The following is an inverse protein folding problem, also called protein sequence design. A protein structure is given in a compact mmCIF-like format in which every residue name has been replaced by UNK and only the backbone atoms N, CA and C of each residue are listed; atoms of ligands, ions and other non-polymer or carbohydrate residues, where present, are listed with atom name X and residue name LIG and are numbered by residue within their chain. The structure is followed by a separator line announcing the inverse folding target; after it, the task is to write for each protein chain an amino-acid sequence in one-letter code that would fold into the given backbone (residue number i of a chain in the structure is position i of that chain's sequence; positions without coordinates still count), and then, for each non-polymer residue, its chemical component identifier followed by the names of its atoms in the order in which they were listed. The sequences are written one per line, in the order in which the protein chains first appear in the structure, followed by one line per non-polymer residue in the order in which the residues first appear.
data_IF_698090646594
#
_entry.id   IF_698090646594
#
_cell.length_a   1.000
_cell.length_b   1.000
_cell.length_c   1.000
_cell.angle_alpha   90.00
_cell.angle_beta   90.00
_cell.angle_gamma   90.00
#
_symmetry.space_group_name_H-M   'P 1'
#
loop_
_entity.id
_entity.type
_entity.pdbx_description
1 polymer ?
#
# COMPACT_ATOMS: atom_id res chain seq x y z
N UNK A 1 9.30 -8.12 12.08
CA UNK A 1 9.38 -7.09 11.60
C UNK A 1 9.69 -7.50 9.98
N UNK A 2 9.27 -7.21 9.21
CA UNK A 2 9.05 -7.55 7.40
C UNK A 2 10.39 -6.99 6.92
N UNK A 3 11.09 -7.43 6.19
CA UNK A 3 12.42 -6.85 5.32
C UNK A 3 11.53 -5.93 4.06
N UNK A 4 12.34 -4.74 4.28
CA UNK A 4 12.69 -4.03 2.91
C UNK A 4 13.17 -4.58 1.92
N UNK A 5 12.45 -4.27 0.75
CA UNK A 5 12.77 -4.99 -0.12
C UNK A 5 13.19 -3.83 -1.26
N UNK A 6 14.20 -3.97 -2.13
CA UNK A 6 14.10 -2.56 -3.19
C UNK A 6 12.99 -2.40 -4.10
N UNK A 7 12.80 -1.20 -4.80
CA UNK A 7 11.37 -1.18 -5.39
C UNK A 7 11.94 -1.54 -6.89
N UNK A 8 13.27 -1.77 -7.58
CA UNK A 8 13.32 -2.74 -8.48
C UNK A 8 13.02 -4.08 -8.77
N UNK A 9 12.35 -4.81 -7.65
CA UNK A 9 11.73 -5.79 -7.17
C UNK A 9 10.76 -5.48 -7.32
N UNK A 10 9.89 -4.43 -7.41
CA UNK A 10 8.27 -4.44 -7.50
C UNK A 10 7.54 -5.29 -7.97
N UNK A 11 8.36 -5.50 -9.34
CA UNK A 11 7.59 -6.35 -10.39
C UNK A 11 7.47 -7.69 -9.76
N UNK A 12 8.00 -7.96 -8.90
CA UNK A 12 7.44 -9.82 -7.96
C UNK A 12 6.93 -9.87 -7.06
N UNK A 13 5.94 -8.67 -6.94
CA UNK A 13 5.02 -8.49 -5.83
C UNK A 13 4.03 -9.86 -5.67
N UNK A 14 3.77 -9.88 -7.04
CA UNK A 14 2.43 -11.09 -6.90
C UNK A 14 3.15 -12.09 -6.13
N UNK A 15 4.51 -12.37 -6.42
CA UNK A 15 4.96 -13.82 -5.64
C UNK A 15 4.57 -13.50 -4.19
N UNK A 16 4.89 -12.24 -3.55
CA UNK A 16 5.09 -12.00 -2.26
C UNK A 16 3.57 -11.52 -2.24
N UNK A 17 2.51 -11.67 -2.96
CA UNK A 17 0.69 -10.93 -1.83
C UNK A 17 0.37 -12.10 -1.12
N UNK A 18 0.20 -12.30 -0.41
CA UNK A 18 -1.06 -12.69 0.42
C UNK A 18 -2.06 -12.06 1.45
N UNK A 19 -3.64 -12.94 1.02
CA UNK A 19 -4.36 -12.43 1.67
C UNK A 19 -4.24 -11.88 3.56
N UNK A 20 -4.92 -10.63 3.61
CA UNK A 20 -4.56 -10.31 4.88
C UNK A 20 -3.18 -9.69 5.03
N UNK A 21 -2.53 -9.03 3.98
CA UNK A 21 -1.68 -8.43 3.61
C UNK A 21 -1.73 -7.22 2.62
N UNK A 22 -0.94 -6.23 2.72
CA UNK A 22 -0.75 -4.92 1.79
C UNK A 22 0.78 -4.86 1.97
N UNK A 23 0.74 -4.04 0.56
CA UNK A 23 2.35 -3.38 0.12
C UNK A 23 2.69 -2.11 1.20
N UNK A 24 3.59 -2.11 2.18
CA UNK A 24 3.92 -0.42 2.26
C UNK A 24 5.04 -0.17 1.21
N UNK A 25 4.44 0.84 0.46
CA UNK A 25 5.84 1.61 -0.52
C UNK A 25 6.47 2.54 -0.17
N UNK A 26 7.84 2.70 0.21
CA UNK A 26 8.24 4.13 0.64
C UNK A 26 8.78 4.83 -0.35
N UNK A 27 8.81 6.37 -0.23
CA UNK A 27 9.70 6.95 -1.34
C UNK A 27 11.21 7.53 -0.89
N UNK A 28 12.18 8.20 -1.35
CA UNK A 28 13.36 9.01 -0.99
C UNK A 28 12.60 10.29 0.13
N UNK A 29 11.62 10.50 -0.05
CA UNK A 29 10.73 11.58 1.00
C UNK A 29 10.22 11.18 2.26
N UNK A 30 10.43 9.69 2.58
CA UNK A 30 9.52 9.12 3.65
C UNK A 30 8.32 8.59 3.78
N UNK A 31 7.33 9.88 2.28
CA UNK A 31 6.01 9.16 2.55
C UNK A 31 6.31 7.42 2.51
N UNK A 32 4.63 7.44 3.13
CA UNK A 32 4.23 5.62 3.19
C UNK A 32 3.31 5.28 2.40
N UNK A 33 3.19 4.80 1.04
CA UNK A 33 1.91 4.41 0.32
C UNK A 33 1.77 3.09 1.04
N UNK A 34 0.13 2.39 1.55
CA UNK A 34 0.33 1.10 1.84
C UNK A 34 -1.11 0.72 0.27
N UNK A 35 -0.37 -0.06 -0.27
CA UNK A 35 -1.57 -0.95 -1.58
C UNK A 35 -1.69 -2.43 -1.89
N UNK A 36 -2.45 -3.07 -2.21
CA UNK A 36 -1.83 -4.14 -3.21
C UNK A 36 -1.27 -4.27 -4.40
N UNK A 37 -0.86 -5.25 -4.23
CA UNK A 37 0.18 -5.74 -5.66
C UNK A 37 -0.56 -4.76 -6.91
N UNK A 38 0.12 -3.51 -7.68
CA UNK A 38 -0.28 -3.39 -8.86
C UNK A 38 1.06 -3.05 -9.43
N UNK A 39 0.94 -3.80 -10.80
CA UNK A 39 2.24 -3.54 -11.88
C UNK A 39 1.45 -3.04 -12.95
N UNK A 40 1.74 -1.70 -13.50
CA UNK A 40 2.85 -0.28 -13.08
C UNK A 40 2.23 0.07 -11.71
N UNK A 41 3.19 0.24 -10.24
CA UNK A 41 2.71 0.93 -9.06
C UNK A 41 2.00 2.02 -9.60
N UNK A 42 0.34 2.61 -9.16
CA UNK A 42 0.13 4.29 -9.36
C UNK A 42 0.12 4.66 -8.40
N UNK A 43 0.94 5.71 -7.87
CA UNK A 43 1.11 6.31 -6.48
C UNK A 43 0.29 7.80 -6.43
N UNK A 44 -0.37 8.46 -5.60
CA UNK A 44 -1.24 9.11 -5.60
C UNK A 44 -0.99 10.47 -6.25
N UNK A 45 -1.60 11.68 -6.09
CA UNK A 45 -0.93 12.38 -6.87
C UNK A 45 -0.16 13.40 -6.12
N UNK A 46 0.04 13.26 -4.75
CA UNK A 46 0.32 13.90 -3.89
C UNK A 46 1.96 13.30 -3.51
N UNK A 47 2.38 12.33 -4.22
CA UNK A 47 2.99 11.43 -4.32
C UNK A 47 4.45 12.54 -4.77
N UNK A 48 5.31 12.67 -4.09
CA UNK A 48 6.34 13.41 -4.84
C UNK A 48 7.73 13.16 -5.22
N UNK A 49 8.12 11.89 -4.98
CA UNK A 49 9.25 11.56 -5.56
C UNK A 49 9.29 10.01 -5.91
N UNK A 50 9.82 9.43 -6.89
CA UNK A 50 10.35 7.79 -7.12
C UNK A 50 9.94 7.03 -5.91
N UNK A 51 9.61 6.05 -5.76
CA UNK A 51 9.84 4.46 -5.03
C UNK A 51 10.75 4.39 -5.36
N UNK A 52 11.44 3.80 -3.46
CA UNK A 52 12.38 3.25 -3.43
C UNK A 52 12.60 1.96 -2.76
N UNK A 53 11.78 1.79 -2.37
CA UNK A 53 11.66 0.37 -1.11
C UNK A 53 10.14 0.19 -0.61
N UNK A 54 9.83 -1.49 -0.85
CA UNK A 54 8.48 -1.64 -0.22
C UNK A 54 9.05 -2.65 0.33
N UNK A 55 7.66 -3.34 1.25
CA UNK A 55 7.47 -4.12 2.91
C UNK A 55 6.40 -4.72 2.31
N UNK A 56 6.22 -6.14 2.87
CA UNK A 56 4.80 -6.96 2.85
C UNK A 56 4.27 -6.53 4.19
N UNK A 57 3.29 -5.85 4.77
CA UNK A 57 2.92 -5.51 5.95
C UNK A 57 1.22 -5.81 6.29
N UNK A 58 0.92 -6.75 7.40
CA UNK A 58 -0.51 -7.04 7.46
C UNK A 58 -1.26 -5.74 7.16
N UNK A 59 -2.79 -5.67 6.94
CA UNK A 59 -3.84 -4.98 6.34
C UNK A 59 -3.62 -4.31 7.22
N UNK A 60 -3.97 -2.91 7.39
CA UNK A 60 -4.59 -1.58 8.40
C UNK A 60 -6.24 -2.44 8.64
N UNK A 61 -6.30 -2.76 9.89
CA UNK A 61 -7.70 -2.59 10.02
C UNK A 61 -8.84 -1.51 9.58
N UNK A 62 -9.77 -1.90 8.91
CA UNK A 62 -10.54 -1.06 8.34
C UNK A 62 -10.76 -0.26 9.49
N UNK A 63 -10.94 0.93 9.54
CA UNK A 63 -11.41 1.75 10.56
C UNK A 63 -12.85 2.30 10.45
N UNK A 64 -13.58 1.40 11.64
CA UNK A 64 -15.06 1.15 11.36
C UNK A 64 -15.97 2.09 10.67
N UNK A 65 -16.29 1.52 9.22
CA UNK A 65 -17.56 2.63 8.80
C UNK A 65 -18.75 2.95 9.79
N UNK A 66 -18.74 3.93 9.83
CA UNK A 66 -20.16 4.41 10.76
C UNK A 66 -20.96 4.43 9.59
N UNK A 67 -22.03 3.63 9.92
CA UNK A 67 -22.94 3.65 9.47
C UNK A 67 -23.34 4.80 8.16
N UNK A 68 -24.14 4.35 7.07
CA UNK A 68 -24.65 5.51 6.13
C UNK A 68 -25.82 5.84 6.40
N UNK A 69 -26.13 7.15 7.17
CA UNK A 69 -27.24 7.52 7.78
C UNK A 69 -28.35 7.68 6.50
N UNK A 70 -29.48 6.67 7.12
CA UNK A 70 -31.09 6.62 6.39
C UNK A 70 -31.05 7.91 5.78
N UNK A 71 -31.68 7.44 4.92
CA UNK A 71 -32.54 8.83 4.36
C UNK A 71 -33.87 9.07 4.73
N UNK A 72 -34.09 10.00 4.68
CA UNK A 72 -35.06 11.40 5.09
C UNK A 72 -35.96 11.10 3.99
N UNK A 73 -37.21 10.70 4.71
CA UNK A 73 -38.46 10.28 4.22
C UNK A 73 -39.62 11.85 4.28
#
# INVERSE_FOLDING_TARGET
MSEWIDFDRWQECPRLARPGYVFEVTNAEGQSLFTACEVPLRPPSSWTSAPVRFRLVEAPKPRHSTPIPKPRS
#
